data_IF_926827327456
#
_entry.id   IF_926827327456
#
_cell.length_a   1.000
_cell.length_b   1.000
_cell.length_c   1.000
_cell.angle_alpha   90.00
_cell.angle_beta   90.00
_cell.angle_gamma   90.00
#
_symmetry.space_group_name_H-M   'P 1'
#
loop_
_entity.id
_entity.type
_entity.pdbx_description
1 polymer ?
#
# COMPACT_ATOMS: atom_id res chain seq x y z
N UNK A 1 -12.66 -18.33 4.20
CA UNK A 1 -13.42 -17.19 5.70
C UNK A 1 -14.01 -15.89 4.95
N UNK A 2 -14.85 -15.60 5.07
CA UNK A 2 -15.96 -14.75 3.68
C UNK A 2 -15.73 -13.28 4.40
N UNK A 3 -14.50 -12.97 3.83
CA UNK A 3 -13.70 -11.56 5.06
C UNK A 3 -14.43 -10.41 4.20
N UNK A 4 -14.87 -10.34 2.86
CA UNK A 4 -15.84 -9.68 2.30
C UNK A 4 -17.19 -8.96 2.98
N UNK A 5 -17.86 -10.08 3.57
CA UNK A 5 -19.00 -9.63 4.39
C UNK A 5 -19.17 -9.42 5.42
N UNK A 6 -19.90 -7.80 5.50
CA UNK A 6 -20.10 -7.43 6.47
C UNK A 6 -20.30 -8.25 7.95
N UNK A 7 -21.69 -9.88 7.80
CA UNK A 7 -21.54 -10.19 9.02
C UNK A 7 -20.63 -11.10 9.56
N UNK A 8 -19.34 -11.12 8.73
CA UNK A 8 -18.05 -12.03 9.40
C UNK A 8 -17.91 -10.60 10.35
N UNK A 9 -17.70 -9.82 10.03
CA UNK A 9 -17.12 -8.26 10.71
C UNK A 9 -17.80 -8.35 11.84
N UNK A 10 -19.46 -8.25 11.77
CA UNK A 10 -20.16 -7.93 12.59
C UNK A 10 -20.11 -9.50 14.01
N UNK A 11 -19.88 -10.76 13.63
CA UNK A 11 -19.72 -11.37 14.63
C UNK A 11 -18.39 -11.69 15.50
N UNK A 12 -17.62 -10.83 14.28
CA UNK A 12 -16.34 -10.79 15.33
C UNK A 12 -15.95 -9.96 16.06
N UNK A 13 -16.32 -8.48 15.58
CA UNK A 13 -16.38 -7.95 16.40
C UNK A 13 -17.33 -8.12 17.70
N UNK A 14 -18.02 -8.26 17.89
CA UNK A 14 -19.16 -8.68 18.84
C UNK A 14 -18.36 -9.78 20.07
N UNK A 15 -17.46 -10.59 19.83
CA UNK A 15 -16.48 -11.18 20.34
C UNK A 15 -14.85 -10.82 20.76
N UNK A 16 -14.35 -9.91 19.94
CA UNK A 16 -13.37 -9.32 20.31
C UNK A 16 -13.33 -8.04 20.19
N UNK A 17 -13.15 -6.91 21.22
CA UNK A 17 -12.67 -6.12 21.21
C UNK A 17 -11.60 -5.28 20.87
N UNK A 18 -10.57 -6.03 20.35
CA UNK A 18 -9.29 -5.09 20.24
C UNK A 18 -8.13 -6.13 19.57
N UNK A 19 -7.80 -5.80 18.23
CA UNK A 19 -7.21 -6.77 17.13
C UNK A 19 -6.27 -5.93 16.26
N UNK A 20 -5.13 -6.06 16.17
CA UNK A 20 -4.22 -5.60 15.23
C UNK A 20 -3.84 -6.37 14.26
N UNK A 21 -4.28 -6.19 13.10
CA UNK A 21 -3.64 -7.01 11.92
C UNK A 21 -2.44 -6.92 11.28
N UNK A 22 -2.16 -7.94 10.91
CA UNK A 22 -0.41 -8.04 10.27
C UNK A 22 0.78 -7.57 11.35
N UNK A 23 1.06 -6.59 11.62
CA UNK A 23 1.71 -5.74 12.58
C UNK A 23 1.43 -5.03 13.59
N UNK A 24 1.38 -4.63 14.55
CA UNK A 24 1.07 -3.57 15.59
C UNK A 24 1.34 -1.87 14.86
N UNK A 25 0.45 -1.08 15.22
CA UNK A 25 0.14 0.36 15.52
C UNK A 25 1.98 0.75 15.81
N UNK A 26 2.54 0.11 16.14
CA UNK A 26 3.17 0.55 17.07
C UNK A 26 4.51 0.50 15.52
N UNK A 27 4.84 -0.68 15.39
CA UNK A 27 5.61 -1.18 14.21
C UNK A 27 5.33 0.15 12.78
N UNK A 28 3.95 -0.35 12.49
CA UNK A 28 3.72 0.51 11.31
C UNK A 28 4.44 1.76 11.36
N UNK A 29 3.91 2.81 12.66
CA UNK A 29 4.33 4.01 13.16
C UNK A 29 5.59 4.40 12.66
N UNK A 30 6.45 3.47 13.38
CA UNK A 30 8.13 3.65 12.87
C UNK A 30 8.33 3.62 11.41
N UNK A 31 7.95 3.26 10.32
CA UNK A 31 7.64 2.78 9.61
C UNK A 31 7.23 4.33 8.53
N UNK A 32 5.89 4.99 9.35
CA UNK A 32 5.43 5.94 8.68
C UNK A 32 6.03 7.43 9.06
N UNK A 33 6.41 7.23 10.56
CA UNK A 33 7.11 8.84 11.10
C UNK A 33 8.09 9.34 9.82
N UNK A 34 9.05 8.90 9.34
CA UNK A 34 9.85 9.67 8.07
C UNK A 34 8.71 9.67 7.25
N UNK A 35 8.12 8.74 6.63
CA UNK A 35 7.27 9.56 5.61
C UNK A 35 6.42 10.79 5.77
N UNK A 36 5.55 10.72 7.09
CA UNK A 36 4.57 12.13 7.88
C UNK A 36 5.37 13.28 7.33
N UNK A 37 6.90 12.79 8.15
CA UNK A 37 7.88 14.12 7.88
C UNK A 37 8.19 14.60 6.57
N UNK A 38 8.40 13.46 5.11
CA UNK A 38 8.84 14.08 4.07
C UNK A 38 8.01 14.85 3.25
N UNK A 39 6.31 14.10 3.56
CA UNK A 39 5.26 15.09 2.96
C UNK A 39 4.97 16.08 3.69
N UNK A 40 5.45 16.63 5.17
CA UNK A 40 5.52 17.92 5.30
C UNK A 40 4.24 17.89 6.17
N UNK A 41 3.67 16.60 6.73
CA UNK A 41 2.21 16.56 7.32
C UNK A 41 2.15 16.91 8.49
N UNK A 42 1.43 18.06 8.95
CA UNK A 42 1.44 19.23 9.85
C UNK A 42 0.64 18.23 11.00
N UNK A 43 0.06 19.45 11.88
CA UNK A 43 -1.42 18.78 13.00
C UNK A 43 -2.83 18.77 12.19
N UNK A 44 -2.65 20.02 11.43
CA UNK A 44 -4.16 19.82 10.49
C UNK A 44 -4.30 19.50 9.16
N UNK A 45 -3.53 18.15 9.02
CA UNK A 45 -3.68 17.43 7.82
C UNK A 45 -4.67 16.24 8.35
N UNK A 46 -5.39 16.29 7.03
CA UNK A 46 -6.46 15.47 7.00
C UNK A 46 -5.99 14.00 6.74
N UNK A 47 -6.60 13.15 7.56
CA UNK A 47 -6.02 11.36 7.47
C UNK A 47 -7.30 10.90 7.26
N UNK A 48 -7.38 9.80 6.26
CA UNK A 48 -8.51 8.89 6.42
C UNK A 48 -8.01 7.72 6.31
N UNK A 49 -8.74 7.01 7.24
CA UNK A 49 -8.15 5.33 7.75
C UNK A 49 -9.40 4.72 7.62
N UNK A 50 -8.92 3.45 6.42
CA UNK A 50 -10.50 2.97 6.11
C UNK A 50 -10.22 1.64 6.52
N UNK A 51 -11.44 1.05 6.72
CA UNK A 51 -11.53 -0.20 7.12
C UNK A 51 -10.40 -0.35 9.01
N UNK A 52 -10.71 0.42 9.73
CA UNK A 52 -10.22 0.28 10.87
C UNK A 52 -10.08 -0.46 11.90
N UNK A 53 -11.66 -1.16 11.90
CA UNK A 53 -12.01 -2.23 12.60
C UNK A 53 -11.98 -1.83 13.91
N UNK A 54 -11.05 -2.35 14.89
CA UNK A 54 -10.79 -2.45 16.14
C UNK A 54 -9.33 -2.03 16.63
N UNK A 55 -9.08 -1.48 15.43
CA UNK A 55 -7.10 -0.90 15.49
C UNK A 55 -7.19 0.35 16.66
N UNK A 56 -6.07 0.58 17.16
CA UNK A 56 -5.83 1.51 17.78
C UNK A 56 -4.80 2.44 16.93
N UNK A 57 -4.73 1.92 15.65
CA UNK A 57 -3.57 3.14 14.55
C UNK A 57 -4.11 4.54 14.77
N UNK A 58 -5.43 4.81 14.80
CA UNK A 58 -6.11 6.35 14.71
C UNK A 58 -5.53 6.77 16.09
N UNK A 59 -5.10 6.39 17.07
CA UNK A 59 -5.00 6.85 18.41
C UNK A 59 -3.57 6.86 18.11
N UNK A 60 -3.02 6.70 17.50
CA UNK A 60 -1.15 6.47 17.15
C UNK A 60 -1.13 8.03 16.64
N UNK A 61 -1.67 7.85 15.53
CA UNK A 61 -1.93 9.29 14.81
C UNK A 61 -2.39 10.48 15.38
N UNK A 62 -3.28 10.26 16.75
CA UNK A 62 -3.78 11.47 17.45
C UNK A 62 -2.72 11.80 18.67
N UNK A 63 -1.93 10.64 19.03
CA UNK A 63 -0.90 11.25 19.71
C UNK A 63 0.28 11.81 19.46
N UNK A 64 0.25 11.70 17.71
CA UNK A 64 1.98 12.69 16.96
C UNK A 64 0.95 14.06 17.04
N UNK A 65 -0.53 14.43 17.53
CA UNK A 65 -0.88 15.74 17.21
C UNK A 65 -2.01 15.80 15.99
N UNK A 66 -1.97 14.76 15.32
CA UNK A 66 -3.05 14.85 14.48
C UNK A 66 -4.16 15.00 14.71
N UNK A 67 -5.52 15.76 14.42
CA UNK A 67 -7.06 15.71 15.14
C UNK A 67 -7.97 15.74 13.95
N UNK A 68 -7.65 16.11 12.91
CA UNK A 68 -8.41 16.08 11.73
C UNK A 68 -8.40 14.49 10.73
N UNK A 69 -8.71 13.21 11.98
CA UNK A 69 -8.67 11.88 11.62
C UNK A 69 -9.87 11.31 11.49
N UNK A 70 -10.81 10.70 9.86
CA UNK A 70 -12.00 10.19 9.45
C UNK A 70 -11.24 8.69 9.67
N UNK A 71 -12.25 8.17 10.44
CA UNK A 71 -11.85 6.80 10.19
C UNK A 71 -13.38 5.77 9.78
N UNK A 72 -13.20 5.33 8.92
CA UNK A 72 -14.30 4.81 8.12
C UNK A 72 -14.05 3.23 8.07
N UNK A 73 -15.50 2.34 8.67
CA UNK A 73 -15.63 0.91 8.51
C UNK A 73 -17.01 0.92 8.39
N UNK A 74 -17.26 -0.69 7.60
CA UNK A 74 -18.20 -1.00 7.17
C UNK A 74 -19.12 -1.39 8.43
N UNK A 75 -18.61 -1.76 9.34
CA UNK A 75 -19.28 -2.34 10.58
C UNK A 75 -19.74 -1.42 11.61
N UNK A 76 -21.03 -0.85 11.82
CA UNK A 76 -20.84 0.16 12.80
C UNK A 76 -20.01 -0.04 14.07
N UNK A 77 -20.47 -1.01 14.78
CA UNK A 77 -19.99 -1.59 15.90
C UNK A 77 -18.06 -1.36 16.27
N UNK A 78 -17.34 -1.01 14.81
CA UNK A 78 -16.08 -0.10 15.27
C UNK A 78 -16.36 0.68 15.13
N UNK A 79 -17.32 1.58 14.25
CA UNK A 79 -17.78 2.81 14.90
C UNK A 79 -17.59 3.63 16.45
N UNK A 80 -18.72 2.73 17.10
CA UNK A 80 -18.63 2.85 18.73
C UNK A 80 -17.61 2.36 19.34
N UNK A 81 -16.55 1.26 18.93
CA UNK A 81 -15.51 0.93 19.63
C UNK A 81 -14.60 1.97 19.47
N UNK A 82 -14.03 2.20 18.22
CA UNK A 82 -13.24 3.46 17.46
C UNK A 82 -13.53 4.50 18.84
N UNK A 83 -14.68 5.19 19.17
CA UNK A 83 -14.71 6.55 19.60
C UNK A 83 -14.39 6.47 21.46
N UNK A 84 -14.85 5.37 21.97
CA UNK A 84 -15.34 4.56 23.03
C UNK A 84 -13.56 4.46 23.42
N UNK A 85 -12.89 3.96 22.56
CA UNK A 85 -11.16 3.79 22.80
C UNK A 85 -10.41 5.21 22.81
N UNK A 86 -10.43 6.04 21.34
CA UNK A 86 -10.38 7.39 21.93
C UNK A 86 -10.63 8.14 23.19
N UNK A 87 -11.53 7.68 23.65
CA UNK A 87 -12.50 8.44 24.76
C UNK A 87 -11.58 7.77 26.09
N UNK A 88 -11.41 6.51 25.67
CA UNK A 88 -10.51 5.83 26.70
C UNK A 88 -8.94 6.76 26.95
N UNK A 89 -8.18 6.59 26.12
CA UNK A 89 -7.30 7.02 25.65
C UNK A 89 -7.17 8.72 26.37
N UNK A 90 -7.65 9.27 25.51
CA UNK A 90 -7.32 10.84 25.89
C UNK A 90 -8.57 11.77 26.20
N UNK A 91 -9.48 10.89 27.00
CA UNK A 91 -10.01 11.93 27.44
C UNK A 91 -11.70 12.85 26.81
N UNK A 92 -11.42 12.67 25.78
CA UNK A 92 -12.31 13.23 25.03
C UNK A 92 -11.81 12.83 22.99
N UNK A 93 -13.52 12.89 22.60
CA UNK A 93 -13.42 12.59 21.03
C UNK A 93 -13.14 13.51 20.46
N UNK A 94 -12.47 13.63 19.29
CA UNK A 94 -12.37 14.56 17.95
C UNK A 94 -12.19 14.43 16.55
N UNK A 95 -11.77 12.74 16.81
CA UNK A 95 -11.61 12.27 15.59
C UNK A 95 -13.27 11.66 14.89
N UNK A 96 -13.00 11.72 13.82
CA UNK A 96 -14.74 11.25 13.12
C UNK A 96 -14.58 9.40 12.84
N UNK A 97 -16.09 9.05 13.11
CA UNK A 97 -16.16 8.17 13.02
C UNK A 97 -17.10 7.66 12.13
N UNK A 98 -17.09 7.09 11.16
CA UNK A 98 -18.01 7.42 10.22
C UNK A 98 -18.45 5.71 9.65
N UNK A 99 -19.83 5.30 9.68
CA UNK A 99 -20.35 3.91 8.71
C UNK A 99 -19.77 4.29 7.18
N UNK A 100 -18.99 3.14 6.16
CA UNK A 100 -18.57 3.25 4.82
C UNK A 100 -18.18 2.00 4.50
N UNK A 101 -18.77 2.12 3.59
CA UNK A 101 -18.20 0.84 2.18
C UNK A 101 -17.10 0.99 1.56
N UNK A 102 -15.72 1.02 1.83
CA UNK A 102 -14.39 1.12 1.07
C UNK A 102 -14.97 1.19 -0.23
N UNK A 103 -15.73 0.15 -0.63
CA UNK A 103 -15.61 -0.09 -2.27
C UNK A 103 -16.52 1.02 -2.69
N UNK A 104 -17.41 1.94 -1.85
CA UNK A 104 -18.57 2.63 -2.71
C UNK A 104 -17.93 3.63 -1.57
N UNK A 105 -17.45 4.42 -1.65
CA UNK A 105 -16.53 5.34 -0.38
C UNK A 105 -17.77 7.29 -0.92
N UNK A 106 -18.66 7.45 0.15
CA UNK A 106 -19.49 8.57 0.09
C UNK A 106 -18.69 10.14 -0.88
N UNK A 107 -19.54 10.68 -1.69
CA UNK A 107 -19.37 11.42 -2.39
C UNK A 107 -18.82 12.68 -1.43
N UNK A 108 -19.19 12.58 -0.41
CA UNK A 108 -18.98 14.05 0.50
C UNK A 108 -17.91 13.68 2.03
N UNK A 109 -16.99 12.46 0.99
CA UNK A 109 -15.69 12.54 2.20
C UNK A 109 -14.51 13.86 2.20
N UNK A 110 -15.22 14.32 1.13
CA UNK A 110 -14.31 15.29 0.87
C UNK A 110 -12.85 15.05 0.87
N UNK A 111 -11.62 15.24 0.85
CA UNK A 111 -9.92 15.11 0.23
C UNK A 111 -9.24 15.51 1.51
N UNK A 112 -8.52 14.06 1.05
CA UNK A 112 -7.36 13.83 2.36
C UNK A 112 -5.88 14.16 1.77
N UNK A 113 -5.30 14.58 2.99
CA UNK A 113 -3.56 14.54 2.70
C UNK A 113 -2.78 13.22 3.17
N UNK A 114 -3.73 12.26 3.66
CA UNK A 114 -2.89 10.90 3.72
C UNK A 114 -4.07 10.05 3.72
N UNK A 115 -4.20 8.80 2.92
CA UNK A 115 -5.06 7.95 2.96
C UNK A 115 -4.67 6.51 3.85
N UNK A 116 -5.23 6.15 4.27
CA UNK A 116 -3.89 4.53 5.03
C UNK A 116 -5.45 3.52 4.95
N UNK A 117 -4.57 2.30 4.75
CA UNK A 117 -5.91 1.27 5.48
C UNK A 117 -4.62 0.02 5.70
N UNK A 118 -5.41 -0.93 6.29
CA UNK A 118 -4.10 -1.50 7.37
C UNK A 118 -4.75 -3.16 7.32
N UNK A 119 -4.94 -4.14 6.51
CA UNK A 119 -5.41 -5.42 5.71
C UNK A 119 -6.97 -5.05 5.55
N UNK A 120 -7.30 -3.95 5.31
CA UNK A 120 -8.66 -3.53 4.88
C UNK A 120 -8.70 -3.99 3.47
N UNK A 121 -7.78 -3.60 2.40
CA UNK A 121 -7.61 -4.18 0.67
C UNK A 121 -7.55 -5.74 1.26
N UNK A 122 -6.99 -6.50 1.76
CA UNK A 122 -6.95 -7.79 1.72
C UNK A 122 -8.47 -8.26 2.05
N UNK A 123 -9.29 -7.61 2.50
CA UNK A 123 -10.76 -7.86 3.08
C UNK A 123 -11.64 -8.08 1.81
N UNK A 124 -11.43 -6.77 1.25
CA UNK A 124 -12.16 -5.91 0.05
C UNK A 124 -11.82 -7.19 -1.23
N UNK A 125 -10.54 -7.89 -1.48
CA UNK A 125 -9.92 -8.62 -2.58
C UNK A 125 -10.52 -10.07 -2.51
N UNK A 126 -11.55 -10.10 -1.15
CA UNK A 126 -11.87 -11.63 -1.16
C UNK A 126 -13.63 -11.47 -1.96
N UNK A 127 -13.80 -10.07 -1.80
CA UNK A 127 -15.37 -9.61 -2.54
C UNK A 127 -14.72 -10.06 -4.24
N UNK A 128 -13.77 -10.45 -5.07
CA UNK A 128 -13.44 -10.35 -6.38
C UNK A 128 -12.89 -9.38 -7.00
N UNK A 129 -12.68 -9.76 -8.48
CA UNK A 129 -11.67 -9.02 -9.22
C UNK A 129 -11.42 -7.53 -9.29
N UNK A 130 -12.66 -7.13 -9.29
CA UNK A 130 -13.02 -5.54 -9.80
C UNK A 130 -13.09 -5.23 -8.08
N UNK A 131 -13.08 -5.28 -6.99
CA UNK A 131 -13.45 -5.15 -5.70
C UNK A 131 -12.35 -4.02 -5.43
N UNK A 132 -11.08 -3.86 -5.69
CA UNK A 132 -9.86 -3.87 -4.96
C UNK A 132 -9.91 -2.52 -6.33
N UNK A 133 -10.18 -2.46 -7.43
CA UNK A 133 -10.32 -1.51 -8.72
C UNK A 133 -11.09 -0.37 -7.94
N UNK A 134 -12.28 -1.07 -7.48
CA UNK A 134 -13.63 0.29 -6.94
C UNK A 134 -12.93 1.09 -5.82
N UNK A 135 -12.35 0.43 -4.38
CA UNK A 135 -11.97 0.84 -3.57
C UNK A 135 -10.51 2.21 -4.02
N UNK A 136 -10.00 1.55 -4.93
CA UNK A 136 -8.80 2.65 -5.88
C UNK A 136 -8.98 3.68 -5.99
N UNK A 137 -10.37 3.33 -7.57
CA UNK A 137 -10.83 4.73 -7.33
C UNK A 137 -11.81 5.69 -6.75
N UNK A 138 -11.92 4.65 -5.48
CA UNK A 138 -12.47 5.70 -4.13
C UNK A 138 -11.77 6.99 -3.87
N UNK A 139 -10.54 6.06 -3.33
CA UNK A 139 -9.30 6.49 -3.19
C UNK A 139 -8.81 7.27 -3.62
N UNK A 140 -8.57 7.52 -5.12
CA UNK A 140 -8.09 8.47 -5.92
C UNK A 140 -8.88 9.76 -6.00
N UNK A 141 -10.18 9.85 -5.93
CA UNK A 141 -11.54 10.99 -5.71
C UNK A 141 -10.94 11.82 -4.69
N UNK A 142 -10.55 10.46 -3.46
CA UNK A 142 -10.78 11.56 -1.94
C UNK A 142 -8.99 12.12 -1.63
N UNK A 143 -8.16 11.99 -2.78
CA UNK A 143 -6.31 12.47 -2.78
C UNK A 143 -6.76 13.89 -2.51
N UNK A 144 -5.68 14.45 -2.04
CA UNK A 144 -5.56 16.09 -2.25
C UNK A 144 -4.58 15.60 -3.77
N UNK A 145 -4.13 16.66 -4.47
CA UNK A 145 -2.87 16.63 -5.16
C UNK A 145 -1.68 16.48 -4.72
N UNK A 146 -0.82 15.94 -4.75
CA UNK A 146 0.19 15.69 -4.10
C UNK A 146 0.14 14.49 -2.63
N UNK A 147 -0.79 13.97 -2.25
CA UNK A 147 -1.32 13.29 -1.67
C UNK A 147 -0.65 11.74 -2.00
N UNK A 148 -0.92 11.15 -0.90
CA UNK A 148 -0.66 9.46 -1.02
C UNK A 148 -1.64 9.08 -0.15
N UNK A 149 -2.19 7.31 -0.60
CA UNK A 149 -2.53 6.27 -0.18
C UNK A 149 -1.41 5.32 0.47
N UNK A 150 -1.28 4.95 1.75
CA UNK A 150 -0.85 4.14 2.31
C UNK A 150 -0.97 2.77 2.71
N UNK A 151 -0.70 1.45 2.21
CA UNK A 151 -1.76 -0.05 2.70
C UNK A 151 -1.00 -0.89 2.67
N UNK A 152 -0.72 -1.52 4.08
CA UNK A 152 -0.43 -2.62 4.18
C UNK A 152 -1.20 -3.56 4.15
N UNK A 153 -0.95 -4.78 3.75
CA UNK A 153 -1.43 -5.68 2.76
C UNK A 153 -0.66 -7.25 3.17
N UNK A 154 -0.80 -8.33 3.36
CA UNK A 154 0.11 -9.87 3.03
C UNK A 154 0.31 -9.92 1.75
N UNK A 155 -0.40 -9.25 0.67
CA UNK A 155 0.21 -10.26 -0.75
C UNK A 155 0.99 -9.04 -0.89
N UNK A 156 2.63 -9.60 -1.77
CA UNK A 156 2.77 -9.06 -2.71
C UNK A 156 2.80 -8.28 -4.11
N UNK A 157 1.50 -9.29 -4.49
CA UNK A 157 0.91 -8.74 -5.96
C UNK A 157 -0.60 -8.11 -5.45
N UNK A 158 -0.57 -7.56 -4.31
CA UNK A 158 -1.81 -6.69 -4.03
C UNK A 158 -2.68 -5.46 -5.18
N UNK A 159 -1.38 -5.11 -5.00
CA UNK A 159 -1.62 -3.70 -6.77
C UNK A 159 -0.95 -3.95 -7.91
N UNK A 160 -1.04 -5.46 -8.66
CA UNK A 160 -0.82 -5.22 -9.92
C UNK A 160 -1.78 -5.22 -10.59
N UNK A 161 -2.91 -4.91 -10.12
CA UNK A 161 -3.64 -4.37 -11.44
C UNK A 161 -3.49 -3.19 -12.09
N UNK A 162 -3.51 -3.07 -13.49
CA UNK A 162 -2.27 -1.64 -13.85
C UNK A 162 -4.02 -0.83 -14.09
N UNK A 163 -4.84 -1.38 -14.12
CA UNK A 163 -5.90 -0.31 -14.14
C UNK A 163 -6.30 0.51 -13.20
N UNK A 164 -5.04 0.41 -11.94
CA UNK A 164 -4.98 1.17 -10.93
C UNK A 164 -4.66 2.12 -11.44
N UNK A 165 -5.41 3.52 -10.75
CA UNK A 165 -5.03 4.87 -10.69
C UNK A 165 -3.87 5.15 -10.40
N UNK A 166 -2.23 4.67 -9.91
CA UNK A 166 -1.78 4.30 -8.92
C UNK A 166 -0.27 4.06 -9.37
N UNK A 167 0.68 5.07 -9.36
CA UNK A 167 1.86 4.83 -9.24
C UNK A 167 2.35 4.02 -7.78
N UNK A 168 2.79 2.19 -8.03
CA UNK A 168 2.58 1.29 -6.61
C UNK A 168 4.27 1.37 -6.41
N UNK A 169 4.52 1.81 -5.16
CA UNK A 169 6.07 1.33 -4.45
C UNK A 169 5.89 0.98 -3.56
N UNK A 170 6.92 -0.14 -2.95
CA UNK A 170 7.24 -1.02 -1.72
C UNK A 170 7.96 0.00 -0.64
N UNK A 171 7.30 0.24 0.21
CA UNK A 171 7.66 1.41 1.33
C UNK A 171 8.44 0.46 2.04
N UNK A 172 7.75 -0.62 2.85
CA UNK A 172 8.68 -1.55 3.49
C UNK A 172 7.78 -2.62 3.65
N UNK A 173 8.90 -3.97 4.22
CA UNK A 173 8.75 -5.16 3.81
C UNK A 173 8.90 -5.63 5.14
N UNK A 174 7.62 -6.39 6.46
CA UNK A 174 7.93 -6.64 7.05
C UNK A 174 7.92 -8.34 7.58
N UNK A 175 9.05 -9.01 7.98
CA UNK A 175 9.34 -9.83 7.58
C UNK A 175 7.97 -10.92 8.60
N UNK A 176 7.32 -11.98 7.83
CA UNK A 176 7.15 -12.82 9.23
C UNK A 176 8.10 -13.90 9.67
N UNK A 177 7.57 -14.34 10.94
CA UNK A 177 8.26 -15.34 11.79
C UNK A 177 8.08 -16.18 11.06
N UNK A 178 9.61 -17.34 10.65
CA UNK A 178 9.65 -18.40 9.96
C UNK A 178 9.27 -19.81 10.88
N UNK A 179 8.89 -20.47 10.79
CA UNK A 179 8.21 -21.77 11.71
C UNK A 179 9.43 -22.98 11.68
N UNK A 180 10.37 -22.89 10.37
CA UNK A 180 11.30 -23.65 9.93
C UNK A 180 12.17 -22.70 9.30
N UNK A 181 13.66 -23.15 9.22
CA UNK A 181 15.11 -21.92 8.39
C UNK A 181 14.95 -22.61 6.77
N UNK A 182 13.65 -23.61 6.49
CA UNK A 182 13.43 -24.07 5.15
C UNK A 182 12.33 -23.45 4.43
N UNK A 183 11.48 -22.79 5.39
CA UNK A 183 10.25 -22.10 4.80
C UNK A 183 11.06 -21.18 3.85
N UNK A 184 9.57 -20.56 2.77
CA UNK A 184 10.49 -19.37 2.30
C UNK A 184 10.43 -17.97 3.02
N UNK A 185 10.96 -17.13 2.80
CA UNK A 185 10.82 -15.47 3.23
C UNK A 185 8.84 -15.37 3.03
N UNK A 186 8.55 -14.98 3.91
CA UNK A 186 7.02 -14.53 3.98
C UNK A 186 6.89 -12.88 4.84
N UNK A 187 6.80 -11.68 3.59
CA UNK A 187 6.56 -10.69 4.38
C UNK A 187 5.19 -9.98 4.47
N UNK A 188 5.04 -9.32 5.14
CA UNK A 188 3.67 -8.31 4.88
C UNK A 188 4.15 -6.70 4.55
N UNK A 189 3.55 -6.49 3.02
CA UNK A 189 3.81 -5.39 2.06
C UNK A 189 3.43 -3.73 2.67
N UNK A 190 4.36 -3.21 2.88
CA UNK A 190 3.72 -1.39 3.02
C UNK A 190 3.95 -1.06 1.94
N UNK A 191 2.54 -0.49 0.99
CA UNK A 191 2.99 0.32 -0.19
C UNK A 191 2.65 1.87 -0.24
N UNK A 192 3.87 1.89 -0.82
CA UNK A 192 3.09 3.68 -0.86
C UNK A 192 2.80 3.77 -2.53
N UNK A 193 1.39 4.16 -2.76
CA UNK A 193 0.27 4.78 -4.12
C UNK A 193 0.87 6.07 -3.99
N UNK A 194 0.69 6.31 -5.46
CA UNK A 194 0.80 8.05 -5.45
C UNK A 194 -0.22 8.39 -6.81
N UNK A 195 -1.20 8.95 -6.67
CA UNK A 195 -1.74 9.17 -8.10
C UNK A 195 -1.59 9.01 -9.07
N UNK A 196 -1.32 8.52 -10.28
CA UNK A 196 -1.47 8.46 -11.38
C UNK A 196 -1.56 9.85 -12.55
N UNK A 197 -0.15 11.12 -12.90
CA UNK A 197 -0.89 11.58 -13.71
C UNK A 197 -1.47 11.64 -14.80
N UNK A 198 -2.63 12.11 -14.78
CA UNK A 198 -3.41 12.38 -16.12
C UNK A 198 -2.30 12.33 -17.52
N UNK A 199 -1.92 11.24 -18.14
CA UNK A 199 -1.38 11.52 -19.54
C UNK A 199 -0.07 11.06 -19.36
N UNK A 200 0.60 9.38 -18.91
CA UNK A 200 1.80 9.05 -18.94
C UNK A 200 1.48 7.82 -19.44
N UNK A 201 0.41 7.65 -20.77
CA UNK A 201 0.45 6.25 -21.35
C UNK A 201 2.25 6.18 -21.98
N UNK A 202 2.98 5.40 -21.32
CA UNK A 202 3.61 5.09 -21.55
C UNK A 202 3.56 3.64 -23.25
N UNK A 203 3.82 4.75 -24.18
CA UNK A 203 3.49 4.06 -25.69
C UNK A 203 4.99 2.97 -25.57
N UNK A 204 3.83 1.56 -25.87
CA UNK A 204 4.88 0.57 -26.36
C UNK A 204 5.36 1.22 -28.09
N UNK A 205 6.75 1.35 -27.70
CA UNK A 205 7.24 1.58 -28.72
C UNK A 205 7.82 0.29 -29.78
N UNK A 206 6.74 0.13 -30.38
CA UNK A 206 7.27 -0.92 -31.97
C UNK A 206 8.04 -0.97 -32.19
N UNK A 207 9.33 -2.01 -31.57
CA UNK A 207 10.54 -2.23 -32.95
C UNK A 207 10.06 -2.86 -34.18
N UNK A 208 9.68 -1.51 -34.67
CA UNK A 208 9.96 -1.87 -36.15
C UNK A 208 11.15 -1.55 -36.77
N UNK A 209 12.08 -3.17 -36.64
CA UNK A 209 13.52 -3.28 -37.61
C UNK A 209 13.48 -2.38 -39.14
N UNK A 210 14.48 -1.29 -39.18
CA UNK A 210 14.60 -1.15 -40.67
C UNK A 210 16.13 -1.02 -40.86
N UNK A 211 16.87 -2.26 -41.27
CA UNK A 211 18.01 -2.69 -41.88
C UNK A 211 18.12 -1.77 -43.03
N UNK A 212 18.98 -0.25 -42.81
CA UNK A 212 19.70 0.07 -43.74
C UNK A 212 21.22 0.14 -43.64
N UNK A 213 21.66 -0.89 -44.02
CA UNK A 213 23.16 -1.03 -44.40
C UNK A 213 23.61 0.51 -45.71
N UNK A 214 24.50 1.09 -45.02
CA UNK A 214 25.59 1.96 -46.05
C UNK A 214 26.88 2.43 -45.32
N UNK A 215 27.68 0.89 -45.17
CA UNK A 215 28.92 1.37 -45.15
C UNK A 215 29.66 1.79 -46.62
N UNK A 216 30.13 2.90 -46.73
CA UNK A 216 31.52 2.95 -47.38
C UNK A 216 32.16 4.29 -47.13
N UNK A 217 33.33 4.29 -46.52
CA UNK A 217 35.10 5.00 -46.20
C UNK A 217 36.08 4.06 -46.31
N UNK A 218 36.57 4.18 -47.48
CA UNK A 218 38.11 3.56 -47.32
C UNK A 218 39.29 4.23 -46.43
N UNK A 219 40.10 3.41 -46.01
CA UNK A 219 41.50 4.10 -45.40
C UNK A 219 42.32 3.76 -44.33
N UNK A 220 42.94 2.26 -44.53
CA UNK A 220 44.49 2.21 -44.34
C UNK A 220 44.46 1.97 -42.49
N UNK A 221 45.06 1.06 -42.03
CA UNK A 221 45.85 -0.17 -42.39
C UNK A 221 46.63 0.01 -41.19
N UNK A 222 46.87 -1.07 -40.14
CA UNK A 222 48.13 -1.11 -39.57
C UNK A 222 47.24 -2.73 -38.62
N UNK A 223 48.55 -3.82 -38.93
CA UNK A 223 48.39 -5.07 -38.35
C UNK A 223 48.95 -5.00 -36.65
N UNK A 224 48.26 -5.70 -35.91
CA UNK A 224 49.02 -6.19 -35.23
C UNK A 224 48.41 -7.99 -34.66
N UNK A 225 49.01 -8.94 -35.14
CA UNK A 225 48.91 -10.56 -35.15
C UNK A 225 48.69 -10.78 -33.50
N UNK A 226 47.62 -11.53 -33.25
CA UNK A 226 47.65 -13.13 -33.24
C UNK A 226 48.15 -13.72 -32.29
N UNK A 227 47.61 -14.13 -31.25
CA UNK A 227 47.82 -15.24 -30.57
C UNK A 227 47.31 -15.77 -28.80
N UNK A 228 46.68 -15.89 -28.43
CA UNK A 228 46.28 -17.38 -28.36
C UNK A 228 45.30 -18.04 -27.79
N UNK A 229 44.52 -19.09 -27.90
CA UNK A 229 43.78 -19.82 -27.15
C UNK A 229 43.88 -20.61 -26.32
N UNK A 230 43.20 -20.95 -25.17
CA UNK A 230 43.05 -23.00 -24.47
C UNK A 230 42.41 -22.60 -23.21
N UNK A 231 41.66 -22.61 -22.84
CA UNK A 231 40.64 -24.44 -22.60
C UNK A 231 40.64 -24.77 -21.30
N UNK A 232 39.80 -24.88 -20.45
CA UNK A 232 39.74 -26.30 -19.48
C UNK A 232 40.04 -25.35 -18.27
N UNK A 233 39.65 -26.11 -16.93
CA UNK A 233 38.58 -26.91 -16.72
C UNK A 233 37.94 -26.83 -15.29
N UNK A 234 37.04 -27.63 -15.35
CA UNK A 234 36.10 -27.24 -13.58
C UNK A 234 37.17 -27.47 -12.32
N UNK A 235 36.52 -27.37 -11.41
CA UNK A 235 36.85 -27.66 -10.21
C UNK A 235 35.49 -27.57 -9.39
N UNK A 236 35.04 -29.22 -8.69
CA UNK A 236 33.82 -29.21 -7.28
C UNK A 236 35.08 -29.71 -6.50
N UNK A 237 34.36 -29.43 -4.99
CA UNK A 237 34.50 -30.30 -4.14
C UNK A 237 35.52 -29.43 -3.17
N UNK A 238 35.35 -29.56 -1.80
CA UNK A 238 34.66 -29.93 -1.00
C UNK A 238 33.60 -28.88 0.18
#
# INVERSE_FOLDING_TARGET
MDFEKQSYWRDRFAREESFEWLVTSSDLMAILDPLLASLSLGPDARICHLGFGTSDLQNHFRARGFSAITNLDYEPLACERGRALEVTRFGDSRMEFRVADVTQLPADLGAFDLIIDKSTVDAVACGGDDMVLRMGKGVERCLKPGAVWVSLSYSSARFSDERLPFDVEVLHKFPVPKMSPTEPDVFHWCYLLRRRAPGVRLGRAELEGTDRVSGETCGSGFQYERESQTTMERATVS
#
